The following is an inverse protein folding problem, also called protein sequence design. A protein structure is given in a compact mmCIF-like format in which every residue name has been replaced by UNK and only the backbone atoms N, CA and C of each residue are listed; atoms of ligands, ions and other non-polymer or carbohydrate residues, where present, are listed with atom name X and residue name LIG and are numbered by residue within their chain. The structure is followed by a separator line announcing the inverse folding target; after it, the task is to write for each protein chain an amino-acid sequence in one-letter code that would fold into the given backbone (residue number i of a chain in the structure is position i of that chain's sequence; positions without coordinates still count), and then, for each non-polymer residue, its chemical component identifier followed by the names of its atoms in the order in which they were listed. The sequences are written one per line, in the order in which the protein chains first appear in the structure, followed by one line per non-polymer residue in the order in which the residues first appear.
data_IF_760712250053
#
_entry.id   IF_760712250053
#
_cell.length_a   1.000
_cell.length_b   1.000
_cell.length_c   1.000
_cell.angle_alpha   90.00
_cell.angle_beta   90.00
_cell.angle_gamma   90.00
#
_symmetry.space_group_name_H-M   'P 1'
#
loop_
_entity.id
_entity.type
_entity.pdbx_description
1 polymer ?
#
# COMPACT_ATOMS: atom_id res chain seq x y z
N UNK A 1 -18.64 40.04 -16.60
CA UNK A 1 -17.40 39.22 -15.80
C UNK A 1 -17.55 37.74 -16.27
N UNK A 2 -16.85 37.53 -17.18
CA UNK A 2 -17.21 35.89 -17.95
C UNK A 2 -16.12 35.32 -17.19
N UNK A 3 -16.41 34.36 -16.15
CA UNK A 3 -15.59 33.11 -15.84
C UNK A 3 -13.90 33.06 -15.96
N UNK A 4 -13.95 33.75 -14.49
CA UNK A 4 -12.52 33.85 -13.80
C UNK A 4 -12.04 32.21 -13.84
N UNK A 5 -12.85 31.22 -13.55
CA UNK A 5 -12.61 30.32 -13.03
C UNK A 5 -12.12 29.17 -14.48
N UNK A 6 -12.48 29.83 -15.64
CA UNK A 6 -12.76 29.18 -16.83
C UNK A 6 -10.66 28.95 -17.25
N UNK A 7 -10.42 27.62 -17.57
CA UNK A 7 -9.09 26.81 -17.93
C UNK A 7 -8.14 26.78 -16.34
N UNK A 8 -8.44 27.13 -15.64
CA UNK A 8 -7.87 26.97 -14.47
C UNK A 8 -7.67 25.54 -13.66
N UNK A 9 -8.24 24.80 -14.54
CA UNK A 9 -7.83 23.20 -14.19
C UNK A 9 -7.94 22.64 -15.59
N UNK A 10 -7.02 21.12 -15.63
CA UNK A 10 -6.79 20.43 -16.66
C UNK A 10 -8.52 20.37 -16.98
N UNK A 11 -8.87 20.07 -17.97
CA UNK A 11 -10.05 19.15 -18.73
C UNK A 11 -9.63 17.74 -18.13
N UNK A 12 -9.34 17.25 -17.26
CA UNK A 12 -8.96 15.97 -16.79
C UNK A 12 -10.10 15.93 -15.80
N UNK A 13 -10.26 14.53 -15.88
CA UNK A 13 -11.20 14.09 -14.71
C UNK A 13 -10.75 14.03 -12.93
N UNK A 14 -9.60 13.89 -12.92
CA UNK A 14 -8.98 13.85 -11.53
C UNK A 14 -9.34 14.66 -10.81
N UNK A 15 -9.29 15.97 -10.52
CA UNK A 15 -9.84 16.51 -9.49
C UNK A 15 -11.14 16.20 -9.24
N UNK A 16 -12.17 15.86 -10.18
CA UNK A 16 -13.40 15.12 -10.01
C UNK A 16 -13.75 14.45 -9.61
N UNK A 17 -12.95 13.60 -9.86
CA UNK A 17 -12.92 11.97 -9.32
C UNK A 17 -12.33 11.96 -7.68
N UNK A 18 -11.08 12.85 -7.41
CA UNK A 18 -10.88 12.94 -6.59
C UNK A 18 -11.62 13.79 -5.23
N UNK A 19 -12.03 15.12 -5.41
CA UNK A 19 -12.52 16.18 -4.73
C UNK A 19 -13.31 15.58 -4.19
N UNK A 20 -14.18 16.19 -2.76
CA UNK A 20 -15.26 15.62 -2.16
C UNK A 20 -14.94 14.54 -1.76
N UNK A 21 -14.33 13.21 -2.08
CA UNK A 21 -14.32 12.22 -1.48
C UNK A 21 -13.73 11.96 0.09
N UNK A 22 -14.12 10.95 0.80
CA UNK A 22 -13.21 10.77 1.83
C UNK A 22 -12.58 9.95 1.76
N UNK A 23 -11.94 9.51 2.92
CA UNK A 23 -10.27 8.36 2.93
C UNK A 23 -11.36 7.27 2.26
N UNK A 24 -12.32 7.07 2.47
CA UNK A 24 -12.93 5.37 2.34
C UNK A 24 -13.53 5.77 0.70
N UNK A 25 -14.17 6.74 0.49
CA UNK A 25 -14.00 6.86 -0.84
C UNK A 25 -13.11 6.88 -1.87
N UNK A 26 -11.80 7.14 -1.45
CA UNK A 26 -10.79 7.68 -2.06
C UNK A 26 -9.81 6.36 -2.50
N UNK A 27 -9.61 5.54 -1.87
CA UNK A 27 -9.43 4.20 -1.15
C UNK A 27 -10.49 2.91 -2.61
N UNK A 28 -11.79 3.57 -2.62
CA UNK A 28 -12.30 2.80 -3.37
C UNK A 28 -12.28 2.77 -4.88
N UNK A 29 -12.22 4.37 -4.94
CA UNK A 29 -11.83 5.05 -6.33
C UNK A 29 -10.52 4.71 -7.16
N UNK A 30 -9.74 4.30 -6.26
CA UNK A 30 -8.72 3.89 -6.52
C UNK A 30 -7.69 2.34 -6.70
N UNK A 31 -9.23 2.01 -5.92
CA UNK A 31 -9.15 0.12 -5.91
C UNK A 31 -8.22 -0.23 -4.75
N UNK A 32 -7.91 0.34 -4.00
CA UNK A 32 -7.08 0.08 -3.00
C UNK A 32 -7.61 -1.07 -1.97
N UNK A 33 -7.01 -2.51 -1.90
CA UNK A 33 -7.35 -2.72 -0.61
C UNK A 33 -7.26 -2.66 0.65
N UNK A 34 -7.26 -3.49 1.08
CA UNK A 34 -6.84 -3.75 3.05
C UNK A 34 -5.19 -3.51 3.09
N UNK A 35 -4.48 -4.39 2.06
CA UNK A 35 -3.27 -4.27 2.04
C UNK A 35 -2.44 -2.91 2.13
N UNK A 36 -2.91 -2.06 1.24
CA UNK A 36 -2.69 -0.55 1.14
C UNK A 36 -2.84 0.45 2.24
N UNK A 37 -3.48 -0.03 3.33
CA UNK A 37 -3.88 0.56 4.71
C UNK A 37 -2.67 -0.21 5.59
N UNK A 38 -2.01 -1.31 5.66
CA UNK A 38 -1.02 -1.63 6.26
C UNK A 38 0.17 -1.06 6.77
N UNK A 39 0.69 -1.24 7.74
CA UNK A 39 2.19 -0.55 7.74
C UNK A 39 3.32 -1.78 7.32
N UNK A 40 4.18 -1.54 6.84
CA UNK A 40 5.62 -2.33 6.65
C UNK A 40 6.21 -3.12 7.74
N UNK A 41 6.57 -4.47 8.22
CA UNK A 41 7.38 -4.63 9.37
C UNK A 41 7.28 -5.71 9.85
N UNK A 42 7.20 -6.13 11.04
CA UNK A 42 7.34 -7.48 11.84
C UNK A 42 6.18 -7.47 12.99
N UNK A 43 5.12 -5.91 13.38
CA UNK A 43 4.02 -6.23 14.08
C UNK A 43 3.33 -6.77 13.69
N UNK A 44 2.29 -6.61 14.66
CA UNK A 44 0.89 -7.08 14.64
C UNK A 44 0.16 -6.38 13.38
N UNK A 45 -0.85 -7.43 12.37
CA UNK A 45 -1.09 -7.37 11.32
C UNK A 45 -0.89 -5.99 10.53
N UNK A 46 0.55 -6.12 9.99
CA UNK A 46 1.52 -5.92 9.76
C UNK A 46 1.72 -6.54 7.76
N UNK A 47 1.96 -5.84 6.98
CA UNK A 47 2.67 -6.88 5.97
C UNK A 47 4.14 -6.87 5.74
N UNK A 48 4.45 -8.03 5.81
CA UNK A 48 5.95 -8.67 6.23
C UNK A 48 7.02 -8.20 5.52
N UNK A 49 7.50 -7.80 6.71
CA UNK A 49 9.20 -7.11 5.52
C UNK A 49 10.55 -8.13 5.55
N UNK A 50 11.39 -7.73 5.02
CA UNK A 50 12.35 -8.49 5.71
C UNK A 50 13.03 -9.09 6.68
N UNK A 51 12.65 -7.98 7.77
CA UNK A 51 13.26 -9.13 9.38
C UNK A 51 11.77 -10.13 9.62
N UNK A 52 10.70 -9.82 9.37
CA UNK A 52 10.18 -11.47 9.20
C UNK A 52 10.90 -12.14 8.74
N UNK A 53 11.83 -12.12 7.87
CA UNK A 53 12.82 -13.55 7.15
C UNK A 53 13.50 -13.69 7.61
N UNK A 54 13.83 -13.84 8.83
CA UNK A 54 15.18 -13.98 9.88
C UNK A 54 15.91 -15.29 9.00
N UNK A 55 17.48 -14.86 8.94
CA UNK A 55 18.29 -15.52 7.94
C UNK A 55 19.87 -16.11 7.98
N UNK A 56 20.59 -17.07 7.84
CA UNK A 56 21.38 -17.08 8.34
C UNK A 56 22.36 -18.25 7.35
N UNK A 57 23.55 -18.73 7.57
CA UNK A 57 24.10 -19.82 6.84
C UNK A 57 23.42 -21.00 6.80
N UNK A 58 23.43 -21.39 5.81
CA UNK A 58 22.28 -22.50 5.42
C UNK A 58 20.90 -22.67 6.14
N UNK A 59 20.39 -21.66 6.21
CA UNK A 59 18.58 -21.57 6.65
C UNK A 59 18.47 -19.98 6.76
N UNK A 60 16.88 -20.15 6.54
CA UNK A 60 15.94 -19.13 6.66
C UNK A 60 14.61 -19.30 7.07
N UNK A 61 14.44 -18.41 8.02
CA UNK A 61 12.78 -18.64 8.56
C UNK A 61 11.55 -17.91 7.81
N UNK A 62 10.61 -18.48 7.55
CA UNK A 62 9.12 -17.76 7.09
C UNK A 62 8.74 -17.09 8.25
N UNK A 63 7.76 -15.71 7.47
CA UNK A 63 6.88 -15.28 8.67
C UNK A 63 5.67 -16.19 9.04
N UNK A 64 5.40 -17.11 8.56
CA UNK A 64 4.48 -18.25 9.10
C UNK A 64 5.19 -19.04 10.27
N UNK A 65 6.54 -19.01 10.73
CA UNK A 65 7.26 -19.62 11.37
C UNK A 65 7.92 -20.85 11.41
N UNK A 66 7.65 -21.32 9.89
CA UNK A 66 8.34 -22.53 8.91
C UNK A 66 10.03 -21.82 8.98
N UNK A 67 10.86 -23.05 9.51
CA UNK A 67 12.10 -22.96 9.31
C UNK A 67 12.86 -23.66 7.89
N UNK A 68 13.69 -23.24 7.16
CA UNK A 68 14.67 -23.97 5.91
C UNK A 68 15.54 -24.49 6.11
N UNK A 69 16.13 -25.35 5.95
CA UNK A 69 17.69 -25.49 6.35
C UNK A 69 18.05 -26.52 5.00
N UNK A 70 19.27 -26.00 4.67
CA UNK A 70 19.98 -26.76 3.32
C UNK A 70 21.64 -27.09 3.52
N UNK A 71 22.40 -27.78 3.44
CA UNK A 71 23.66 -28.08 3.37
C UNK A 71 23.95 -28.74 2.42
N UNK A 72 25.71 -28.99 2.20
CA UNK A 72 26.18 -30.14 1.29
C UNK A 72 26.30 -31.05 2.38
#
# INVERSE_FOLDING_TARGET
MLNALAGKQPLDNTLTNLSGKDVAGLLAYLGLGEAAKRDVGTGDNQIPDMGAFASGSGWFRLPGGYIVQFGT
#
